data_IF_692070832359
#
_entry.id   IF_692070832359
#
_cell.length_a   1.000
_cell.length_b   1.000
_cell.length_c   1.000
_cell.angle_alpha   90.00
_cell.angle_beta   90.00
_cell.angle_gamma   90.00
#
_symmetry.space_group_name_H-M   'P 1'
#
loop_
_entity.id
_entity.type
_entity.pdbx_description
1 polymer ?
#
# COMPACT_ATOMS: atom_id res chain seq x y z
N UNK A 1 -7.62 6.25 3.87
CA UNK A 1 -8.36 7.60 4.17
C UNK A 1 -8.61 8.06 2.32
N UNK A 2 -7.35 8.00 1.62
CA UNK A 2 -7.63 8.38 0.11
C UNK A 2 -8.39 7.28 -1.02
N UNK A 3 -8.02 6.03 -0.69
CA UNK A 3 -8.76 4.86 -1.82
C UNK A 3 -10.29 4.87 -1.70
N UNK A 4 -10.88 5.73 -0.38
CA UNK A 4 -12.02 6.01 0.11
C UNK A 4 -12.70 7.13 -0.47
N UNK A 5 -12.22 7.91 -0.76
CA UNK A 5 -12.53 9.18 -0.84
C UNK A 5 -12.47 9.58 -2.55
N UNK A 6 -13.92 9.67 -3.23
CA UNK A 6 -13.48 9.82 -4.90
C UNK A 6 -13.69 11.42 -5.26
N UNK A 7 -13.54 11.70 -5.95
CA UNK A 7 -13.79 12.64 -6.66
C UNK A 7 -12.65 13.94 -6.13
N UNK A 8 -13.18 15.39 -5.94
CA UNK A 8 -12.61 16.61 -5.28
C UNK A 8 -12.55 16.69 -4.19
N UNK A 9 -11.97 16.43 -3.15
CA UNK A 9 -11.24 16.25 -1.84
C UNK A 9 -11.94 18.10 -1.05
N UNK A 10 -11.47 19.00 -1.90
CA UNK A 10 -11.50 20.40 -1.39
C UNK A 10 -13.23 20.61 -1.00
N UNK A 11 -12.87 21.69 0.12
CA UNK A 11 -13.98 22.29 1.08
C UNK A 11 -14.64 20.77 2.04
N UNK A 12 -14.00 19.49 1.68
CA UNK A 12 -14.79 18.45 2.52
C UNK A 12 -13.91 18.15 3.46
N UNK A 13 -12.68 18.37 3.41
CA UNK A 13 -11.66 17.72 4.53
C UNK A 13 -10.46 19.28 4.77
N UNK A 14 -10.25 19.46 5.25
CA UNK A 14 -9.01 20.34 5.53
C UNK A 14 -7.60 20.20 5.15
N UNK A 15 -6.97 21.17 4.96
CA UNK A 15 -6.11 21.57 3.68
C UNK A 15 -4.89 20.14 3.64
N UNK A 16 -4.67 19.93 5.22
CA UNK A 16 -3.80 19.25 4.88
C UNK A 16 -3.91 17.49 4.59
N UNK A 17 -5.18 16.89 5.18
CA UNK A 17 -6.41 16.13 4.53
C UNK A 17 -6.13 16.26 2.75
N UNK A 18 -6.34 16.91 2.35
CA UNK A 18 -6.60 16.74 0.92
C UNK A 18 -4.92 16.95 0.50
N UNK A 19 -3.97 17.25 1.07
CA UNK A 19 -2.74 17.68 0.60
C UNK A 19 -2.35 16.03 0.42
N UNK A 20 -2.83 15.32 2.03
CA UNK A 20 -2.07 13.88 1.43
C UNK A 20 -3.64 13.13 0.51
N UNK A 21 -4.43 13.16 0.30
CA UNK A 21 -4.98 12.72 -0.53
C UNK A 21 -4.81 12.87 -1.60
N UNK A 22 -4.05 13.87 -2.40
CA UNK A 22 -3.43 14.34 -3.96
C UNK A 22 -2.05 13.67 -4.07
N UNK A 23 -1.28 13.41 -2.58
CA UNK A 23 -0.32 13.29 -2.37
C UNK A 23 -0.26 11.33 -3.03
N UNK A 24 -1.17 10.61 -2.29
CA UNK A 24 -1.25 8.96 -1.90
C UNK A 24 -1.94 9.66 -3.58
N UNK A 25 -3.00 9.91 -4.56
CA UNK A 25 -2.86 9.59 -6.00
C UNK A 25 -1.87 10.02 -6.83
N UNK A 26 -0.68 10.76 -6.41
CA UNK A 26 0.48 11.04 -7.58
C UNK A 26 1.26 9.39 -7.47
N UNK A 27 1.67 8.94 -5.87
CA UNK A 27 2.05 7.89 -5.97
C UNK A 27 1.47 6.61 -6.27
N UNK A 28 0.20 6.93 -6.36
CA UNK A 28 -0.64 5.57 -7.36
C UNK A 28 -0.23 5.83 -8.63
N UNK A 29 -0.25 6.76 -9.16
CA UNK A 29 -0.06 7.38 -10.70
C UNK A 29 1.37 6.85 -10.96
N UNK A 30 2.31 6.89 -10.64
CA UNK A 30 4.02 7.00 -10.57
C UNK A 30 4.17 5.50 -10.55
N UNK A 31 3.44 4.84 -9.42
CA UNK A 31 3.43 3.17 -9.31
C UNK A 31 2.85 2.75 -10.55
N UNK A 32 2.29 2.80 -10.89
CA UNK A 32 1.15 2.45 -11.88
C UNK A 32 1.65 2.41 -13.56
N UNK A 33 2.72 3.55 -13.51
CA UNK A 33 3.15 3.66 -14.97
C UNK A 33 4.50 3.40 -14.69
N UNK A 34 5.15 3.38 -13.68
CA UNK A 34 6.53 3.07 -13.75
C UNK A 34 6.80 1.74 -14.73
N UNK A 35 8.14 1.54 -15.00
CA UNK A 35 8.24 0.65 -15.84
C UNK A 35 8.56 -0.81 -14.72
N UNK A 36 9.78 -0.58 -13.96
CA UNK A 36 9.75 -1.50 -12.86
C UNK A 36 8.91 -2.32 -12.23
N UNK A 37 7.20 -1.33 -12.00
CA UNK A 37 6.18 -2.15 -11.33
C UNK A 37 5.71 -2.67 -12.84
N UNK A 38 5.38 -1.96 -14.00
CA UNK A 38 4.59 -2.95 -14.63
C UNK A 38 5.53 -4.45 -15.03
N UNK A 39 7.05 -4.39 -14.63
CA UNK A 39 7.59 -5.47 -15.20
C UNK A 39 7.29 -6.95 -13.83
N UNK A 40 7.06 -6.26 -12.83
CA UNK A 40 6.70 -6.71 -11.35
C UNK A 40 5.13 -7.40 -11.50
N UNK A 41 4.02 -7.02 -12.32
CA UNK A 41 2.85 -7.21 -12.74
C UNK A 41 2.93 -8.24 -13.70
N UNK A 42 4.08 -8.83 -14.37
CA UNK A 42 4.58 -9.56 -15.65
C UNK A 42 4.32 -11.15 -14.57
N UNK A 43 5.74 -11.26 -13.89
CA UNK A 43 5.72 -12.03 -12.55
C UNK A 43 4.22 -12.79 -12.18
N UNK A 44 2.94 -11.79 -12.49
CA UNK A 44 1.79 -12.87 -12.11
C UNK A 44 1.47 -13.98 -13.52
N UNK A 45 1.73 -14.81 -13.04
CA UNK A 45 0.44 -15.57 -13.77
C UNK A 45 -0.62 -14.99 -14.45
N UNK A 46 -0.89 -15.70 -15.81
CA UNK A 46 -2.35 -15.18 -16.63
C UNK A 46 -3.86 -15.23 -15.59
N UNK A 47 -4.11 -15.91 -14.76
CA UNK A 47 -5.16 -15.94 -14.23
C UNK A 47 -5.24 -14.94 -13.27
N UNK A 48 -3.93 -14.75 -12.49
CA UNK A 48 -3.85 -13.53 -11.65
C UNK A 48 -2.86 -12.33 -11.74
N UNK A 49 -3.19 -11.92 -13.30
CA UNK A 49 -2.57 -10.81 -13.79
C UNK A 49 -3.38 -9.42 -13.43
N UNK A 50 -4.75 -9.70 -13.59
CA UNK A 50 -5.74 -8.55 -13.28
C UNK A 50 -6.10 -8.13 -11.82
N UNK A 51 -5.65 -9.49 -10.85
CA UNK A 51 -5.46 -8.56 -9.26
C UNK A 51 -4.00 -8.31 -8.97
N UNK A 52 -3.13 -8.14 -10.07
CA UNK A 52 -1.74 -8.07 -9.66
C UNK A 52 -1.38 -6.26 -9.39
N UNK A 53 -1.84 -5.25 -9.73
CA UNK A 53 -1.73 -4.58 -8.85
C UNK A 53 -2.03 -4.43 -7.48
N UNK A 54 -3.31 -4.85 -7.23
CA UNK A 54 -3.66 -5.30 -5.72
C UNK A 54 -2.45 -5.70 -5.05
N UNK A 55 -2.18 -7.11 -5.63
CA UNK A 55 -1.58 -7.48 -4.78
C UNK A 55 0.24 -7.15 -4.61
N UNK A 56 0.38 -6.34 -6.04
CA UNK A 56 1.68 -5.76 -5.89
C UNK A 56 1.22 -4.94 -4.54
N UNK A 57 0.52 -3.68 -4.32
CA UNK A 57 0.45 -2.89 -3.17
C UNK A 57 0.26 -3.85 -1.78
N UNK A 58 -0.01 -5.06 -1.97
CA UNK A 58 0.59 -5.55 -0.35
C UNK A 58 1.71 -6.16 -0.12
N UNK A 59 2.28 -7.01 -1.79
CA UNK A 59 4.09 -6.88 -1.76
C UNK A 59 4.69 -5.66 -1.03
N UNK A 60 4.75 -4.70 -1.67
CA UNK A 60 5.29 -3.50 -1.42
C UNK A 60 5.10 -3.12 -0.07
N UNK A 61 4.20 -3.49 0.73
CA UNK A 61 4.04 -3.20 2.56
C UNK A 61 4.52 -4.27 3.12
N UNK A 62 4.88 -5.42 2.52
CA UNK A 62 5.40 -6.42 2.88
C UNK A 62 6.89 -5.94 3.25
N UNK A 63 7.45 -5.77 2.13
CA UNK A 63 9.16 -5.11 2.05
C UNK A 63 9.02 -3.89 3.05
N UNK A 64 8.45 -3.22 2.68
CA UNK A 64 8.53 -2.12 3.27
C UNK A 64 8.29 -2.07 5.27
N UNK A 65 7.61 -3.11 5.55
CA UNK A 65 7.64 -3.45 6.97
C UNK A 65 8.89 -4.45 7.41
N UNK A 66 9.25 -5.23 6.26
CA UNK A 66 10.25 -6.12 6.84
C UNK A 66 11.36 -5.40 6.75
N UNK A 67 11.91 -4.38 5.60
CA UNK A 67 13.14 -3.90 5.46
C UNK A 67 13.10 -2.24 6.62
N UNK A 68 11.89 -1.71 7.40
CA UNK A 68 11.92 -0.63 7.66
C UNK A 68 12.86 -0.21 8.25
N UNK A 69 13.49 -0.99 9.77
CA UNK A 69 15.03 -0.47 10.04
C UNK A 69 15.91 -0.03 9.37
N UNK A 70 16.04 -0.91 7.66
CA UNK A 70 17.19 -0.27 6.49
C UNK A 70 16.58 1.03 6.11
N UNK A 71 15.00 0.91 6.12
CA UNK A 71 14.38 2.32 5.45
C UNK A 71 15.05 3.81 6.22
N UNK A 72 14.31 3.37 7.57
CA UNK A 72 14.29 4.47 8.68
C UNK A 72 14.60 3.95 9.76
N UNK A 73 15.99 3.83 9.57
CA UNK A 73 17.12 3.69 11.22
C UNK A 73 16.80 4.00 12.29
N UNK A 74 16.02 5.69 12.00
CA UNK A 74 16.19 6.40 13.29
C UNK A 74 14.99 6.93 14.19
N UNK A 75 13.41 5.76 13.54
CA UNK A 75 12.52 6.10 14.02
C UNK A 75 11.63 4.31 13.66
N UNK A 76 11.84 3.34 14.93
CA UNK A 76 10.77 2.14 14.95
C UNK A 76 9.43 2.17 14.46
N UNK A 77 9.57 0.70 13.82
CA UNK A 77 8.19 1.03 13.25
C UNK A 77 6.86 1.21 13.82
N UNK A 78 7.35 -0.28 14.88
CA UNK A 78 5.97 0.07 16.03
C UNK A 78 6.12 1.88 16.63
N UNK A 79 7.02 2.74 16.73
CA UNK A 79 6.72 3.31 17.77
C UNK A 79 6.54 4.65 16.14
N UNK A 80 6.62 4.46 14.62
CA UNK A 80 5.77 5.44 13.68
C UNK A 80 4.25 4.65 13.79
N UNK A 81 3.90 3.51 13.90
CA UNK A 81 2.47 2.87 13.83
C UNK A 81 1.82 3.68 15.00
N UNK A 82 2.00 3.83 16.10
CA UNK A 82 2.19 4.25 17.54
C UNK A 82 1.46 5.61 17.10
N UNK A 83 2.21 6.24 16.66
CA UNK A 83 2.16 7.86 16.14
C UNK A 83 1.53 8.26 15.55
N UNK A 84 1.17 7.37 14.29
CA UNK A 84 0.52 7.64 13.58
C UNK A 84 -1.04 7.33 13.76
N UNK A 85 -1.20 6.25 14.64
CA UNK A 85 -2.20 6.03 15.13
C UNK A 85 -3.19 7.11 16.06
N UNK A 86 -2.52 7.38 17.07
CA UNK A 86 -2.10 8.55 17.74
C UNK A 86 -2.83 9.79 16.99
N UNK A 87 -2.35 10.06 15.46
CA UNK A 87 -2.87 10.92 15.07
C UNK A 87 -3.99 10.83 14.09
N UNK A 88 -4.47 9.95 14.18
CA UNK A 88 -5.57 9.05 13.04
C UNK A 88 -7.02 8.94 13.91
N UNK A 89 -6.93 8.06 15.20
CA UNK A 89 -7.56 7.45 16.32
C UNK A 89 -9.07 9.01 16.48
N UNK A 90 -8.50 9.44 16.77
CA UNK A 90 -9.59 11.27 17.47
C UNK A 90 -10.38 11.49 16.51
N UNK A 91 -9.72 11.42 15.03
CA UNK A 91 -10.88 11.76 13.70
C UNK A 91 -11.46 10.69 13.15
N UNK A 92 -11.24 9.28 13.58
CA UNK A 92 -11.60 8.38 12.94
C UNK A 92 -13.28 8.40 12.21
N UNK A 93 -14.14 8.96 13.23
CA UNK A 93 -15.57 9.25 13.07
C UNK A 93 -15.78 10.15 12.32
N UNK A 94 -14.77 10.54 12.11
CA UNK A 94 -15.42 11.96 10.84
C UNK A 94 -15.24 11.70 9.67
N UNK A 95 -14.42 10.13 9.21
CA UNK A 95 -13.96 9.79 8.23
C UNK A 95 -14.71 8.71 7.41
N UNK A 96 -14.88 8.39 6.47
CA UNK A 96 -15.60 7.68 5.09
C UNK A 96 -15.59 6.03 6.19
N UNK A 97 -17.09 5.83 6.45
CA UNK A 97 -17.28 3.97 7.15
C UNK A 97 -16.16 3.43 6.42
N UNK A 98 -16.37 3.16 5.18
CA UNK A 98 -15.71 1.64 4.97
C UNK A 98 -13.96 2.36 5.71
N UNK A 99 -13.55 3.02 5.68
CA UNK A 99 -12.38 3.58 6.44
C UNK A 99 -12.50 3.16 7.76
N UNK A 100 -13.03 3.65 8.46
CA UNK A 100 -13.53 3.84 9.83
C UNK A 100 -13.40 1.97 10.25
N UNK A 101 -14.49 1.10 9.32
CA UNK A 101 -14.27 -0.82 9.19
C UNK A 101 -12.90 -0.83 8.92
N UNK A 102 -11.92 -0.27 8.25
CA UNK A 102 -10.88 -1.26 7.84
C UNK A 102 -9.99 -0.88 9.44
N UNK A 103 -9.93 0.28 10.30
CA UNK A 103 -9.58 0.80 11.09
C UNK A 103 -9.81 -0.49 12.65
N UNK A 104 -11.34 -0.93 12.19
CA UNK A 104 -11.52 -2.02 13.36
C UNK A 104 -11.06 -3.13 13.80
N UNK A 105 -9.80 -3.56 12.44
CA UNK A 105 -8.85 -4.30 12.44
C UNK A 105 -7.85 -4.05 11.90
N UNK A 106 -7.14 -2.87 11.85
CA UNK A 106 -5.72 -2.17 11.54
C UNK A 106 -4.95 -2.35 12.87
N UNK A 107 -5.41 -1.20 13.45
CA UNK A 107 -4.65 -1.09 14.85
C UNK A 107 -4.88 -2.24 15.82
N UNK A 108 -5.74 -2.98 16.36
CA UNK A 108 -6.06 -3.85 17.32
C UNK A 108 -4.99 -5.19 16.93
N UNK A 109 -4.97 -5.12 15.88
CA UNK A 109 -4.12 -6.81 15.20
C UNK A 109 -2.60 -6.64 15.21
N UNK A 110 -2.10 -5.17 14.79
CA UNK A 110 -1.20 -4.59 14.56
C UNK A 110 -0.73 -5.05 12.93
N UNK A 111 -1.83 -4.61 12.00
CA UNK A 111 -1.49 -5.40 10.45
C UNK A 111 -0.23 -4.56 10.14
N UNK A 112 0.18 -3.63 10.35
CA UNK A 112 1.52 -2.41 9.42
C UNK A 112 2.65 -3.40 10.25
N UNK A 113 2.51 -3.80 11.40
CA UNK A 113 3.72 -4.62 11.85
C UNK A 113 4.03 -5.93 11.23
N UNK A 114 2.61 -6.81 11.34
CA UNK A 114 2.81 -8.17 10.90
C UNK A 114 2.74 -8.55 9.28
N UNK A 115 2.88 -6.71 8.12
CA UNK A 115 3.28 -7.07 6.72
C UNK A 115 3.81 -7.66 6.55
N UNK A 116 5.42 -7.54 7.74
CA UNK A 116 6.57 -8.11 7.39
C UNK A 116 6.96 -10.00 7.47
N UNK A 117 5.54 -10.42 7.68
CA UNK A 117 5.11 -12.10 7.86
C UNK A 117 4.88 -12.09 6.41
N UNK A 118 5.45 -13.06 6.26
CA UNK A 118 4.50 -13.83 4.66
C UNK A 118 3.90 -14.40 4.86
N UNK A 119 3.84 -15.29 5.79
CA UNK A 119 2.39 -15.93 6.19
C UNK A 119 0.85 -15.30 6.35
N UNK A 120 1.27 -14.03 7.20
CA UNK A 120 -0.16 -13.01 7.18
C UNK A 120 -0.31 -12.33 5.69
N UNK A 121 0.70 -11.84 4.71
CA UNK A 121 0.15 -11.97 3.27
C UNK A 121 -0.91 -12.74 2.91
N UNK A 122 -0.37 -14.02 2.61
CA UNK A 122 -1.53 -15.37 2.44
C UNK A 122 -2.97 -14.79 3.28
N UNK A 123 -2.83 -15.02 4.07
CA UNK A 123 -4.33 -14.38 5.60
C UNK A 123 -4.97 -13.23 4.76
N UNK A 124 -4.05 -12.03 4.45
CA UNK A 124 -4.64 -11.08 3.82
C UNK A 124 -5.35 -11.01 2.26
N UNK A 125 -4.15 -11.66 1.98
CA UNK A 125 -5.09 -11.72 0.49
C UNK A 125 -6.37 -12.62 0.31
N UNK A 126 -6.46 -13.96 1.33
CA UNK A 126 -7.67 -14.43 1.18
C UNK A 126 -8.36 -13.95 1.60
N UNK A 127 -8.37 -13.04 3.21
CA UNK A 127 -9.35 -12.37 3.60
C UNK A 127 -10.11 -11.59 2.53
N UNK A 128 -9.61 -10.67 1.60
CA UNK A 128 -10.06 -9.87 0.65
C UNK A 128 -10.81 -10.69 -0.29
N UNK A 129 -10.32 -11.99 -0.69
CA UNK A 129 -10.77 -12.69 -1.73
C UNK A 129 -12.06 -13.21 -1.36
N UNK A 130 -12.40 -13.53 0.19
CA UNK A 130 -13.59 -13.79 0.67
C UNK A 130 -14.50 -12.53 0.62
N UNK A 131 -14.16 -11.68 1.23
CA UNK A 131 -15.27 -10.35 0.99
C UNK A 131 -15.33 -9.78 -0.53
N UNK A 132 -14.82 -9.93 -1.41
CA UNK A 132 -14.69 -9.67 -2.32
C UNK A 132 -14.97 -10.22 -3.78
N UNK A 133 -16.37 -11.25 -4.08
CA UNK A 133 -16.32 -12.13 -5.00
C UNK A 133 -15.68 -11.60 -6.42
N UNK A 134 -15.34 -10.55 -6.74
CA UNK A 134 -14.66 -10.06 -7.78
C UNK A 134 -12.93 -9.94 -8.00
N UNK A 135 -12.65 -10.53 -6.85
CA UNK A 135 -11.32 -10.24 -6.14
C UNK A 135 -10.88 -11.87 -5.53
N UNK A 136 -12.02 -12.88 -6.47
CA UNK A 136 -11.30 -13.88 -6.07
C UNK A 136 -10.34 -14.67 -6.17
N UNK A 137 -9.83 -14.23 -7.29
CA UNK A 137 -8.17 -14.68 -7.69
C UNK A 137 -6.92 -14.24 -6.64
N UNK A 138 -7.28 -13.07 -5.50
CA UNK A 138 -6.07 -12.71 -5.17
C UNK A 138 -5.78 -13.97 -4.07
N UNK A 139 -6.36 -14.84 -3.75
CA UNK A 139 -6.03 -16.17 -2.67
C UNK A 139 -4.98 -16.90 -3.44
N UNK A 140 -5.22 -17.12 -4.60
CA UNK A 140 -4.15 -17.79 -5.33
C UNK A 140 -3.08 -17.28 -5.94
N UNK A 141 -3.13 -15.47 -6.27
CA UNK A 141 -1.74 -14.83 -6.61
C UNK A 141 -0.53 -14.95 -5.69
N UNK A 142 -1.07 -15.59 -4.68
CA UNK A 142 0.25 -15.87 -3.53
C UNK A 142 1.00 -16.58 -3.52
N UNK A 143 0.82 -17.99 -4.45
CA UNK A 143 1.66 -19.17 -5.28
C UNK A 143 2.51 -17.93 -6.02
N UNK A 144 2.19 -17.23 -7.02
CA UNK A 144 3.41 -16.18 -8.13
C UNK A 144 4.21 -15.73 -6.95
N UNK A 145 3.69 -15.08 -5.63
CA UNK A 145 4.65 -14.24 -4.71
C UNK A 145 5.85 -15.35 -4.38
N UNK A 146 5.20 -16.21 -3.81
CA UNK A 146 6.23 -17.66 -3.47
C UNK A 146 7.05 -17.54 -4.81
N UNK A 147 6.54 -17.77 -5.80
CA UNK A 147 7.52 -18.34 -6.96
C UNK A 147 8.49 -17.16 -7.17
N UNK A 148 8.32 -15.99 -7.51
CA UNK A 148 9.03 -14.53 -7.45
C UNK A 148 9.80 -13.70 -6.35
N UNK A 149 9.29 -14.39 -5.23
CA UNK A 149 9.82 -13.67 -3.90
C UNK A 149 11.24 -12.43 -4.11
N UNK A 150 12.06 -13.14 -4.81
CA UNK A 150 13.52 -12.68 -4.64
C UNK A 150 13.15 -11.57 -6.08
N UNK A 151 12.14 -12.28 -6.78
CA UNK A 151 12.42 -11.24 -8.02
C UNK A 151 11.71 -9.57 -7.52
N UNK A 152 10.93 -9.75 -6.60
CA UNK A 152 9.40 -8.54 -6.06
C UNK A 152 10.33 -7.99 -5.36
N UNK A 153 11.28 -8.72 -4.40
CA UNK A 153 12.27 -7.97 -3.53
C UNK A 153 13.39 -6.71 -4.38
N UNK A 154 14.16 -7.73 -5.51
CA UNK A 154 14.97 -6.88 -6.28
C UNK A 154 14.13 -5.66 -6.97
N UNK A 155 13.52 -5.86 -7.72
CA UNK A 155 12.01 -4.90 -8.01
C UNK A 155 11.86 -3.66 -6.82
N UNK A 156 11.64 -4.05 -5.75
CA UNK A 156 11.51 -3.10 -4.30
C UNK A 156 12.52 -2.08 -3.99
N UNK A 157 13.61 -2.68 -4.32
CA UNK A 157 15.00 -2.14 -4.03
C UNK A 157 15.07 -1.08 -4.77
N UNK A 158 14.95 -1.27 -6.09
CA UNK A 158 14.83 -0.24 -7.51
C UNK A 158 13.94 0.32 -7.51
N UNK A 159 12.38 0.33 -7.11
CA UNK A 159 11.92 1.36 -7.23
C UNK A 159 11.44 2.72 -6.25
N UNK A 160 11.18 1.21 -4.56
CA UNK A 160 11.18 1.98 -3.49
C UNK A 160 11.70 3.52 -3.33
N UNK A 161 13.54 3.49 -3.07
CA UNK A 161 14.29 4.54 -3.25
C UNK A 161 13.48 6.15 -4.23
N UNK A 162 13.38 5.60 -5.52
CA UNK A 162 13.01 6.43 -6.53
C UNK A 162 11.45 7.04 -6.35
N UNK A 163 10.93 6.32 -5.90
CA UNK A 163 9.93 6.92 -4.87
C UNK A 163 9.36 7.69 -3.93
N UNK A 164 10.32 6.93 -3.06
CA UNK A 164 10.14 8.11 -1.69
C UNK A 164 11.37 9.98 -2.31
N UNK A 165 11.97 9.94 -3.03
CA UNK A 165 12.47 10.79 -3.74
C UNK A 165 11.75 12.04 -4.04
N UNK A 166 10.74 11.23 -5.21
CA UNK A 166 9.56 11.90 -5.81
C UNK A 166 8.51 12.44 -4.50
N UNK A 167 8.23 11.87 -3.45
CA UNK A 167 7.56 12.12 -2.66
C UNK A 167 7.72 13.06 -2.13
N UNK A 168 9.04 12.87 -1.31
CA UNK A 168 9.48 14.44 -0.45
C UNK A 168 9.62 15.95 -1.24
N UNK A 169 10.24 15.70 -2.59
CA UNK A 169 10.47 16.63 -3.45
C UNK A 169 9.34 17.38 -3.64
N UNK A 170 8.14 16.70 -3.64
CA UNK A 170 6.70 16.95 -4.26
C UNK A 170 6.67 16.97 -5.86
N UNK A 171 8.03 16.40 -6.63
CA UNK A 171 7.92 16.36 -7.87
C UNK A 171 7.40 15.62 -8.54
N UNK A 172 6.52 15.44 -8.69
CA UNK A 172 5.48 14.68 -9.90
C UNK A 172 5.09 15.35 -10.94
N UNK A 173 5.82 16.27 -11.45
CA UNK A 173 5.25 17.18 -12.78
C UNK A 173 5.68 16.48 -14.07
N UNK A 174 6.72 15.59 -14.01
CA UNK A 174 6.84 14.85 -15.29
C UNK A 174 6.14 13.71 -15.43
N UNK A 175 5.54 13.21 -15.22
CA UNK A 175 4.54 11.93 -15.46
C UNK A 175 3.07 12.49 -16.04
N UNK A 176 2.99 13.06 -16.31
CA UNK A 176 1.55 13.77 -17.39
C UNK A 176 2.13 14.49 -18.78
N UNK A 177 3.03 13.92 -19.38
CA UNK A 177 3.61 14.46 -20.84
C UNK A 177 3.46 13.00 -21.48
#
# INVERSE_FOLDING_TARGET
MADFVRGNPEGQYSADVVAGIRMHRRVDVLTDTHPLVIQARHLFSNPYRRVAPITLDIIWDHFLSLYWDKLVPTYSLPAFILHARNQIEPHLYYTPEKFQELNEFLWPQNWLIRYADLAFIADVLTGMARRHPRLSALSGSFQDIEQHYADFEALFWQFYPYMMEKAENKDFYCLSQ
#
